data_IF_880097793030
#
_entry.id   IF_880097793030
#
_cell.length_a   1.000
_cell.length_b   1.000
_cell.length_c   1.000
_cell.angle_alpha   90.00
_cell.angle_beta   90.00
_cell.angle_gamma   90.00
#
_symmetry.space_group_name_H-M   'P 1'
#
loop_
_entity.id
_entity.type
_entity.pdbx_description
1 polymer ?
#
# COMPACT_ATOMS: atom_id res chain seq x y z
N UNK A 1 -21.92 2.74 -7.03
CA UNK A 1 -20.65 2.35 -6.63
C UNK A 1 -19.32 2.88 -7.53
N UNK A 2 -18.52 3.70 -6.84
CA UNK A 2 -17.20 4.08 -7.78
C UNK A 2 -16.98 3.21 -7.96
N UNK A 3 -16.66 2.97 -9.91
CA UNK A 3 -15.49 1.60 -10.07
C UNK A 3 -14.22 2.08 -10.07
N UNK A 4 -13.23 1.40 -9.41
CA UNK A 4 -11.96 1.22 -8.65
C UNK A 4 -11.40 1.09 -10.12
N UNK A 5 -10.49 1.72 -10.38
CA UNK A 5 -9.76 1.51 -11.65
C UNK A 5 -8.47 0.31 -10.81
N UNK A 6 -8.59 -1.18 -11.74
CA UNK A 6 -7.99 -2.38 -11.29
C UNK A 6 -5.96 -2.30 -11.36
N UNK A 7 -5.90 -1.07 -12.22
CA UNK A 7 -4.47 -1.02 -11.65
C UNK A 7 -4.34 0.14 -10.67
N UNK A 8 -4.76 0.50 -9.88
CA UNK A 8 -4.60 1.21 -8.55
C UNK A 8 -3.88 0.39 -7.69
N UNK A 9 -2.42 0.66 -6.94
CA UNK A 9 -1.89 0.00 -5.59
C UNK A 9 -2.20 1.22 -4.47
N UNK A 10 -2.63 0.62 -3.54
CA UNK A 10 -2.85 1.15 -2.48
C UNK A 10 -2.07 1.13 -1.24
N UNK A 11 -1.45 1.50 -0.74
CA UNK A 11 -0.38 2.02 0.44
C UNK A 11 -1.01 2.18 1.78
N UNK A 12 -2.21 1.02 2.38
CA UNK A 12 -2.60 1.23 4.21
C UNK A 12 -1.57 1.44 5.34
N UNK A 13 -1.76 2.81 5.66
CA UNK A 13 -0.81 2.77 6.75
C UNK A 13 -1.98 3.15 8.26
N UNK A 14 -1.40 1.98 9.10
CA UNK A 14 -2.24 1.65 10.11
C UNK A 14 -3.79 1.20 10.52
N UNK A 15 -4.09 0.57 11.53
CA UNK A 15 -5.96 -0.44 11.45
C UNK A 15 -6.49 0.25 10.41
N UNK A 16 -7.16 2.02 11.30
CA UNK A 16 -8.03 2.39 10.17
C UNK A 16 -7.74 2.32 8.71
N UNK A 17 -6.70 2.77 8.39
CA UNK A 17 -6.45 2.54 6.91
C UNK A 17 -6.23 1.36 6.47
N UNK A 18 -6.22 0.31 7.24
CA UNK A 18 -6.40 -1.16 6.31
C UNK A 18 -7.59 -1.81 6.16
N UNK A 19 -8.64 -1.44 7.51
CA UNK A 19 -9.88 -2.08 7.74
C UNK A 19 -10.67 -0.99 6.34
N UNK A 20 -10.38 0.36 5.88
CA UNK A 20 -10.99 0.51 4.67
C UNK A 20 -10.80 0.37 3.77
N UNK A 21 -9.14 0.00 3.22
CA UNK A 21 -9.08 -0.62 1.78
C UNK A 21 -9.84 -1.97 1.97
N UNK A 22 -9.41 -2.84 2.82
CA UNK A 22 -10.88 -4.19 2.69
C UNK A 22 -11.65 -4.37 2.03
N UNK A 23 -12.24 -3.29 2.52
CA UNK A 23 -13.76 -3.06 2.19
C UNK A 23 -13.82 -2.65 0.26
N UNK A 24 -12.65 -2.34 -0.49
CA UNK A 24 -12.51 -2.07 -1.27
C UNK A 24 -12.27 -3.22 -2.62
N UNK A 25 -13.46 -3.58 -3.64
CA UNK A 25 -13.99 -4.37 -4.37
C UNK A 25 -12.49 -4.27 -5.30
N UNK A 26 -11.37 -4.09 -4.66
CA UNK A 26 -10.10 -4.46 -6.24
C UNK A 26 -9.21 -6.18 -5.54
N UNK A 27 -8.24 -6.32 -6.02
CA UNK A 27 -7.04 -7.05 -6.44
C UNK A 27 -6.76 -7.38 -5.64
N UNK A 28 -6.19 -8.18 -4.22
CA UNK A 28 -5.70 -8.12 -2.63
C UNK A 28 -4.25 -7.79 -3.18
N UNK A 29 -3.82 -8.30 -4.30
CA UNK A 29 -2.10 -8.09 -4.62
C UNK A 29 -1.76 -6.60 -4.88
N UNK A 30 -2.85 -6.27 -4.71
CA UNK A 30 -2.69 -4.43 -5.20
C UNK A 30 -2.75 -3.84 -4.05
N UNK A 31 -2.74 -4.29 -2.85
CA UNK A 31 -3.24 -3.41 -1.27
C UNK A 31 -0.95 -3.86 -0.26
N UNK A 32 -0.74 -2.71 -0.01
CA UNK A 32 0.30 -2.91 0.52
C UNK A 32 0.00 -2.28 2.14
N UNK A 33 0.62 -3.08 3.06
CA UNK A 33 0.07 -2.58 4.56
C UNK A 33 1.77 -2.50 5.22
N UNK A 34 1.53 -1.28 6.17
CA UNK A 34 2.31 -1.19 7.09
C UNK A 34 1.55 -0.34 8.35
N UNK A 35 2.39 -0.42 9.32
CA UNK A 35 2.21 0.22 10.64
C UNK A 35 2.39 2.08 10.67
N UNK A 36 1.25 3.11 11.11
CA UNK A 36 0.85 4.05 10.62
C UNK A 36 2.91 5.05 10.65
N UNK A 37 3.05 5.93 10.62
CA UNK A 37 4.61 6.49 10.42
C UNK A 37 4.68 7.49 11.51
N UNK A 38 3.37 7.56 12.88
CA UNK A 38 2.94 8.28 13.94
C UNK A 38 4.37 7.71 14.46
N UNK A 39 5.35 8.28 15.93
CA UNK A 39 6.10 8.08 16.50
C UNK A 39 5.46 6.72 17.66
N UNK A 40 4.17 6.67 17.87
CA UNK A 40 3.21 5.38 19.01
C UNK A 40 3.55 4.29 18.37
N UNK A 41 3.64 4.42 16.64
CA UNK A 41 3.66 3.17 15.98
C UNK A 41 4.61 2.79 14.91
N UNK A 42 5.29 3.84 14.49
CA UNK A 42 6.52 3.09 13.37
C UNK A 42 7.48 2.44 13.67
N UNK A 43 7.59 1.94 15.09
CA UNK A 43 8.55 0.72 15.25
C UNK A 43 7.80 -0.19 15.27
N UNK A 44 6.51 -0.46 14.88
CA UNK A 44 5.91 -1.67 15.20
C UNK A 44 5.75 -2.46 13.86
N UNK A 45 5.99 -1.73 12.95
CA UNK A 45 6.48 -2.05 11.07
C UNK A 45 6.73 -1.01 10.09
N UNK A 46 6.27 0.08 10.40
CA UNK A 46 6.89 1.47 9.36
C UNK A 46 7.99 1.63 9.32
N UNK A 47 8.97 1.11 10.03
CA UNK A 47 10.65 1.25 9.66
C UNK A 47 10.86 -0.24 9.49
N UNK A 48 11.58 -0.05 8.50
CA UNK A 48 12.53 -0.94 7.43
C UNK A 48 11.41 -2.26 6.91
N UNK A 49 9.98 -1.71 7.01
CA UNK A 49 8.74 -2.31 6.18
C UNK A 49 9.27 -2.58 4.89
N UNK A 50 10.36 -1.14 4.00
CA UNK A 50 10.78 -1.30 2.50
C UNK A 50 9.61 -0.86 1.50
N UNK A 51 8.46 -0.25 2.27
CA UNK A 51 7.07 -0.62 1.38
C UNK A 51 7.17 0.13 0.20
N UNK A 52 7.56 1.35 0.20
CA UNK A 52 8.13 2.25 -1.05
C UNK A 52 8.90 1.52 -2.14
N UNK A 53 9.72 0.54 -1.88
CA UNK A 53 10.75 -0.26 -2.95
C UNK A 53 9.81 -1.82 -3.16
N UNK A 54 8.86 -2.15 -2.25
CA UNK A 54 7.77 -2.89 -2.61
C UNK A 54 7.06 -2.61 -3.96
N UNK A 55 6.10 -1.13 -3.77
CA UNK A 55 5.42 -1.15 -4.44
C UNK A 55 6.07 -0.51 -5.75
N UNK A 56 6.95 -0.44 -5.95
CA UNK A 56 8.49 0.08 -6.91
C UNK A 56 8.16 -1.47 -7.81
N UNK A 57 8.75 -2.55 -6.99
CA UNK A 57 8.75 -3.79 -7.54
C UNK A 57 7.61 -4.25 -8.26
N UNK A 58 6.66 -4.13 -7.70
CA UNK A 58 4.96 -4.83 -7.93
C UNK A 58 4.69 -3.34 -9.48
N UNK A 59 4.94 -2.24 -9.33
CA UNK A 59 5.35 -1.51 -10.50
C UNK A 59 5.61 -2.02 -11.87
N UNK A 60 7.18 -2.40 -11.50
CA UNK A 60 7.62 -2.99 -12.24
C UNK A 60 6.91 -4.53 -13.38
N UNK A 61 6.87 -5.47 -12.18
CA UNK A 61 6.08 -6.37 -12.37
C UNK A 61 5.20 -6.03 -13.17
N UNK A 62 3.87 -4.66 -13.28
CA UNK A 62 3.28 -4.75 -13.96
C UNK A 62 3.50 -3.24 -15.41
N UNK A 63 4.70 -4.03 -16.11
CA UNK A 63 5.15 -2.81 -16.91
C UNK A 63 4.86 -1.68 -16.67
N UNK A 64 4.94 -0.98 -15.38
CA UNK A 64 4.86 0.58 -15.43
C UNK A 64 5.81 1.15 -14.42
N UNK A 65 6.52 2.50 -14.58
CA UNK A 65 7.03 3.34 -14.44
C UNK A 65 7.49 2.82 -12.74
N UNK A 66 8.96 3.26 -12.03
CA UNK A 66 8.43 3.51 -10.74
C UNK A 66 8.50 4.58 -10.07
N UNK A 67 7.97 5.07 -9.39
CA UNK A 67 7.71 6.26 -8.88
C UNK A 67 9.01 6.65 -7.64
N UNK A 68 9.77 7.88 -8.32
CA UNK A 68 10.93 8.49 -7.48
C UNK A 68 9.94 8.86 -6.03
N UNK A 69 10.70 8.36 -5.31
CA UNK A 69 9.79 8.39 -3.75
C UNK A 69 10.76 9.53 -3.20
#
# INVERSE_FOLDING_TARGET
MLSINKEILFLAMGKNAQDFVQQLKTKKENFFFTAHPSPLSCHKGFFHSQVFKKINEKLLKLNKKPIIW
#
